data_IF_427692229604
#
_entry.id   IF_427692229604
#
_cell.length_a   1.000
_cell.length_b   1.000
_cell.length_c   1.000
_cell.angle_alpha   90.00
_cell.angle_beta   90.00
_cell.angle_gamma   90.00
#
_symmetry.space_group_name_H-M   'P 1'
#
loop_
_entity.id
_entity.type
_entity.pdbx_description
1 polymer ?
#
# COMPACT_ATOMS: atom_id res chain seq x y z
N UNK A 1 16.88 25.74 -33.99
CA UNK A 1 17.52 25.63 -33.23
C UNK A 1 16.92 25.08 -31.81
N UNK A 2 15.31 24.58 -32.15
CA UNK A 2 14.77 24.64 -31.07
C UNK A 2 15.01 22.88 -30.37
N UNK A 3 15.28 22.21 -31.08
CA UNK A 3 15.27 20.83 -30.74
C UNK A 3 16.37 20.36 -29.54
N UNK A 4 17.18 21.36 -29.41
CA UNK A 4 18.27 20.89 -28.14
C UNK A 4 17.57 21.46 -27.43
N UNK A 5 16.59 22.69 -26.81
CA UNK A 5 15.98 23.01 -25.79
C UNK A 5 14.99 22.05 -25.74
N UNK A 6 14.10 21.19 -26.22
CA UNK A 6 13.36 20.28 -26.10
C UNK A 6 14.31 19.70 -25.38
N UNK A 7 15.31 18.66 -25.77
CA UNK A 7 16.00 17.58 -25.27
C UNK A 7 16.33 17.86 -23.93
N UNK A 8 17.05 19.20 -23.43
CA UNK A 8 17.20 19.84 -22.47
C UNK A 8 16.27 19.67 -21.33
N UNK A 9 15.08 20.14 -21.50
CA UNK A 9 13.90 20.30 -20.61
C UNK A 9 13.27 18.65 -20.81
N UNK A 10 13.21 18.02 -21.47
CA UNK A 10 13.01 16.80 -21.17
C UNK A 10 14.14 15.90 -20.55
N UNK A 11 15.50 15.96 -20.11
CA UNK A 11 16.40 15.35 -19.56
C UNK A 11 16.06 15.95 -17.82
N UNK A 12 16.01 17.19 -18.11
CA UNK A 12 15.57 17.89 -16.78
C UNK A 12 14.42 17.46 -16.33
N UNK A 13 13.29 17.26 -16.74
CA UNK A 13 12.30 16.64 -16.29
C UNK A 13 12.31 15.21 -15.84
N UNK A 14 12.58 14.56 -16.50
CA UNK A 14 12.91 12.93 -16.44
C UNK A 14 14.31 12.88 -15.23
N UNK A 15 14.82 14.16 -14.72
CA UNK A 15 15.76 13.92 -13.75
C UNK A 15 14.73 13.81 -12.60
N UNK A 16 14.10 15.21 -12.50
CA UNK A 16 12.94 15.89 -11.46
C UNK A 16 11.98 14.61 -11.17
N UNK A 17 11.72 14.02 -12.23
CA UNK A 17 10.70 12.75 -12.25
C UNK A 17 11.61 11.69 -11.16
N UNK A 18 12.70 11.34 -11.74
CA UNK A 18 13.27 10.06 -10.88
C UNK A 18 13.66 10.55 -9.79
N UNK A 19 14.09 11.61 -9.32
CA UNK A 19 14.55 12.53 -7.80
C UNK A 19 13.21 12.45 -7.19
N UNK A 20 12.22 12.63 -7.66
CA UNK A 20 11.05 12.59 -6.76
C UNK A 20 10.54 11.48 -5.87
N UNK A 21 10.76 12.37 -4.41
CA UNK A 21 10.32 11.95 -3.43
C UNK A 21 8.64 10.43 -3.35
N UNK A 22 7.94 11.69 -4.41
CA UNK A 22 7.06 11.05 -4.43
C UNK A 22 6.32 9.72 -5.62
N UNK A 23 7.48 9.73 -6.38
CA UNK A 23 7.64 8.15 -7.40
C UNK A 23 7.90 7.26 -6.56
N UNK A 24 9.18 7.78 -6.02
CA UNK A 24 9.72 6.94 -5.00
C UNK A 24 9.17 5.91 -3.78
N UNK A 25 7.85 7.22 -3.06
CA UNK A 25 7.55 6.41 -2.49
C UNK A 25 6.07 5.76 -3.00
N UNK A 26 5.59 6.26 -4.12
CA UNK A 26 4.67 5.52 -4.90
C UNK A 26 5.11 4.10 -5.60
N UNK A 27 6.15 3.74 -5.80
CA UNK A 27 6.76 2.57 -6.26
C UNK A 27 6.80 1.72 -5.08
N UNK A 28 7.48 2.27 -3.48
CA UNK A 28 7.60 1.18 -2.63
C UNK A 28 5.67 1.17 -2.19
N UNK A 29 4.67 2.12 -2.23
CA UNK A 29 3.56 1.33 -1.87
C UNK A 29 3.20 -0.01 -3.06
N UNK A 30 3.50 0.43 -4.66
CA UNK A 30 2.95 -0.70 -5.54
C UNK A 30 3.76 -1.92 -5.24
N UNK A 31 4.97 -1.95 -4.87
CA UNK A 31 5.54 -3.22 -3.93
C UNK A 31 5.07 -3.67 -3.06
N UNK A 32 4.69 -3.15 -2.32
CA UNK A 32 4.25 -3.24 -0.99
C UNK A 32 2.69 -3.93 -1.28
N UNK A 33 1.68 -3.47 -1.87
CA UNK A 33 0.51 -3.79 -2.04
C UNK A 33 0.87 -5.45 -3.26
N UNK A 34 1.79 -5.22 -4.07
CA UNK A 34 2.03 -6.55 -4.64
C UNK A 34 2.41 -8.01 -3.50
N UNK A 35 3.27 -7.23 -2.49
CA UNK A 35 3.59 -8.04 -1.51
C UNK A 35 2.20 -8.81 -1.00
N UNK A 36 1.30 -7.91 -0.56
CA UNK A 36 0.34 -8.12 0.37
C UNK A 36 -0.60 -9.24 -0.43
N UNK A 37 -0.42 -9.07 -1.97
CA UNK A 37 -1.18 -9.98 -2.35
C UNK A 37 -1.06 -11.23 -2.78
N UNK A 38 0.61 -11.39 -2.94
CA UNK A 38 1.41 -12.80 -2.42
C UNK A 38 1.53 -13.65 -1.54
N UNK A 39 1.49 -12.88 -0.14
CA UNK A 39 1.53 -13.31 0.87
C UNK A 39 0.86 -13.58 1.53
N UNK A 40 -0.45 -12.86 1.41
CA UNK A 40 -1.86 -13.27 1.86
C UNK A 40 -2.91 -13.16 0.66
N UNK A 41 -3.24 -14.03 0.00
CA UNK A 41 -4.10 -14.28 -1.30
C UNK A 41 -5.65 -14.19 -0.63
N UNK A 42 -6.01 -14.46 0.30
CA UNK A 42 -7.17 -13.58 0.54
C UNK A 42 -7.47 -12.18 0.35
N UNK A 43 -6.74 -11.26 0.36
CA UNK A 43 -6.18 -9.82 -0.16
C UNK A 43 -6.47 -9.94 -1.35
N UNK A 44 -6.42 -10.78 -2.51
CA UNK A 44 -6.73 -10.49 -3.82
C UNK A 44 -8.81 -10.29 -3.85
N UNK A 45 -9.15 -10.69 -3.24
CA UNK A 45 -10.63 -10.72 -2.86
C UNK A 45 -10.94 -9.22 -2.37
N UNK A 46 -9.79 -8.51 -1.63
CA UNK A 46 -10.52 -7.07 -1.25
C UNK A 46 -9.79 -5.91 -1.52
N UNK A 47 -10.75 -4.39 -1.59
CA UNK A 47 -9.86 -3.88 -2.34
C UNK A 47 -9.34 -3.34 -0.91
N UNK A 48 -7.70 -2.31 -1.75
CA UNK A 48 -7.30 -2.00 -0.74
C UNK A 48 -7.25 -0.39 -0.77
N UNK A 49 -7.07 0.52 -0.02
CA UNK A 49 -6.55 1.78 0.20
C UNK A 49 -5.94 2.37 1.09
N UNK A 50 -4.89 2.61 0.60
CA UNK A 50 -3.84 3.70 0.75
C UNK A 50 -4.26 4.76 1.61
N UNK A 51 -4.27 5.47 3.06
CA UNK A 51 -4.25 6.39 3.45
C UNK A 51 -2.87 6.93 3.62
N UNK A 52 -2.12 8.35 3.14
CA UNK A 52 -0.99 8.68 3.42
C UNK A 52 -0.64 9.55 4.65
N UNK A 53 -1.53 10.25 5.05
CA UNK A 53 -1.67 10.76 6.08
C UNK A 53 -1.45 10.21 7.33
N UNK A 54 -1.84 9.15 7.68
CA UNK A 54 -1.73 8.06 8.66
C UNK A 54 -1.27 6.59 8.55
N UNK A 55 -0.24 6.61 7.48
CA UNK A 55 0.43 5.34 6.84
C UNK A 55 -0.11 4.00 7.16
N UNK A 56 -1.32 4.35 6.89
CA UNK A 56 -2.65 3.04 7.19
C UNK A 56 -3.15 2.51 5.58
N UNK A 57 -3.49 0.99 5.93
CA UNK A 57 -3.49 0.61 4.65
C UNK A 57 -5.03 -0.24 5.22
N UNK A 58 -6.38 0.17 4.51
CA UNK A 58 -7.82 -0.40 4.77
C UNK A 58 -7.81 -1.53 3.66
N UNK A 59 -8.34 -2.33 3.88
CA UNK A 59 -8.32 -3.81 3.34
C UNK A 59 -9.96 -4.24 3.62
N UNK A 60 -10.63 -3.25 2.63
CA UNK A 60 -12.49 -3.44 2.01
C UNK A 60 -12.63 -5.08 1.94
N UNK A 61 -13.20 -5.51 3.04
CA UNK A 61 -13.36 -7.02 2.73
C UNK A 61 -15.05 -7.11 2.06
N UNK A 62 -14.84 -8.08 0.74
CA UNK A 62 -16.39 -8.25 0.69
C UNK A 62 -17.30 -9.09 1.52
N UNK A 63 -16.89 -9.78 2.08
CA UNK A 63 -18.06 -10.29 3.21
C UNK A 63 -17.25 -11.07 4.29
N UNK A 64 -17.62 -11.62 5.36
CA UNK A 64 -17.43 -11.92 6.77
C UNK A 64 -16.51 -12.91 7.06
N UNK A 65 -16.65 -13.55 5.46
CA UNK A 65 -15.66 -15.31 5.37
C UNK A 65 -14.46 -13.98 5.32
N UNK A 66 -14.53 -13.54 4.10
CA UNK A 66 -12.96 -13.04 4.04
C UNK A 66 -12.05 -12.76 5.55
N UNK A 67 -13.20 -11.78 5.85
CA UNK A 67 -12.49 -11.00 6.83
C UNK A 67 -12.03 -11.52 8.32
N UNK A 68 -13.08 -12.91 8.06
CA UNK A 68 -12.30 -13.44 9.59
C UNK A 68 -11.23 -14.51 9.25
N UNK A 69 -10.92 -14.72 7.82
CA UNK A 69 -9.82 -15.71 7.55
C UNK A 69 -8.61 -14.76 7.18
N UNK A 70 -8.95 -13.41 6.70
CA UNK A 70 -7.57 -12.39 7.46
C UNK A 70 -7.57 -12.26 8.80
N UNK A 71 -8.62 -12.10 9.60
CA UNK A 71 -8.45 -11.91 11.18
C UNK A 71 -7.31 -13.04 11.71
N UNK A 72 -7.35 -14.28 11.36
CA UNK A 72 -6.81 -15.60 11.47
C UNK A 72 -5.12 -15.13 11.38
N UNK A 73 -5.19 -14.33 10.45
CA UNK A 73 -4.08 -14.11 9.56
C UNK A 73 -3.25 -13.03 10.12
N UNK A 74 -3.17 -12.41 11.00
CA UNK A 74 -3.28 -10.84 11.64
C UNK A 74 -1.31 -10.95 11.79
N UNK A 75 -1.02 -11.83 12.70
CA UNK A 75 0.50 -12.37 12.45
C UNK A 75 1.29 -12.28 11.37
N UNK A 76 0.84 -12.56 10.24
CA UNK A 76 1.45 -12.17 8.94
C UNK A 76 1.14 -11.00 8.56
N UNK A 77 -0.19 -10.28 8.66
CA UNK A 77 -0.49 -8.76 8.52
C UNK A 77 0.45 -8.05 8.94
N UNK A 78 1.16 -8.42 10.17
CA UNK A 78 1.96 -7.19 11.35
C UNK A 78 3.38 -7.50 11.06
N UNK A 79 3.48 -8.73 10.03
CA UNK A 79 5.11 -9.33 9.89
C UNK A 79 5.50 -8.61 7.92
N UNK A 80 4.50 -8.25 7.49
CA UNK A 80 4.02 -7.39 6.08
C UNK A 80 5.02 -6.24 6.46
N UNK A 81 6.95 -6.24 5.34
CA UNK A 81 7.37 -5.30 5.27
C UNK A 81 6.57 -4.08 4.51
N UNK A 82 6.00 -3.44 5.35
CA UNK A 82 5.27 -2.32 4.40
C UNK A 82 5.69 -0.95 4.88
N UNK A 83 5.83 0.12 4.35
CA UNK A 83 5.52 1.34 5.15
C UNK A 83 4.02 1.84 5.86
N UNK A 84 3.19 0.74 6.03
CA UNK A 84 2.15 0.81 6.44
C UNK A 84 2.47 0.73 8.25
N UNK A 85 2.03 1.69 9.11
CA UNK A 85 1.96 1.43 10.28
C UNK A 85 0.99 0.86 10.70
N UNK A 86 -0.07 1.00 10.12
CA UNK A 86 -1.53 0.57 10.78
C UNK A 86 -2.40 -0.28 9.41
N UNK A 87 -3.26 -1.58 9.49
CA UNK A 87 -3.98 -2.05 8.56
C UNK A 87 -5.48 -2.18 9.46
N UNK A 88 -6.44 -1.86 8.99
CA UNK A 88 -7.73 -1.75 9.06
C UNK A 88 -8.44 -2.49 8.08
N UNK A 89 -8.95 -4.12 8.20
CA UNK A 89 -9.98 -4.65 8.27
C UNK A 89 -11.52 -4.80 8.27
N UNK A 90 -12.36 -3.75 6.81
CA UNK A 90 -13.38 -3.25 7.27
C UNK A 90 -13.94 -4.23 6.18
N UNK A 91 -15.29 -4.76 6.88
CA UNK A 91 -16.63 -5.00 5.91
C UNK A 91 -17.81 -4.45 6.91
N UNK A 92 -18.67 -4.20 5.77
CA UNK A 92 -20.18 -3.48 6.11
C UNK A 92 -21.13 -3.89 6.86
N UNK A 93 -20.73 -5.73 7.40
CA UNK A 93 -21.14 -6.21 8.58
C UNK A 93 -20.89 -6.57 9.60
N UNK A 94 -19.88 -6.19 9.54
CA UNK A 94 -19.03 -6.41 11.19
C UNK A 94 -18.44 -5.53 11.35
N UNK A 95 -18.18 -5.19 12.72
CA UNK A 95 -16.83 -4.29 13.62
C UNK A 95 -15.47 -4.53 12.66
N UNK A 96 -14.66 -3.18 12.74
CA UNK A 96 -13.62 -2.78 11.77
C UNK A 96 -12.79 -3.67 12.77
N UNK A 97 -11.57 -4.15 12.25
CA UNK A 97 -10.25 -4.97 12.82
C UNK A 97 -9.21 -4.16 12.73
N UNK A 98 -8.51 -3.78 13.71
CA UNK A 98 -7.54 -2.76 13.45
C UNK A 98 -5.99 -3.68 14.02
N UNK A 99 -5.08 -3.56 13.02
CA UNK A 99 -3.81 -4.36 13.15
C UNK A 99 -2.71 -3.03 12.97
N UNK A 100 -1.94 -2.93 14.21
CA UNK A 100 -0.81 -2.11 14.41
C UNK A 100 0.64 -3.40 14.04
N UNK A 101 0.80 -2.36 12.44
CA UNK A 101 2.40 -3.51 12.44
C UNK A 101 3.75 -3.24 13.28
N UNK A 102 4.38 -4.23 13.56
CA UNK A 102 4.92 -4.65 14.97
C UNK A 102 6.37 -3.67 13.66
N UNK A 103 6.68 -2.59 13.86
CA UNK A 103 7.78 -1.79 13.62
C UNK A 103 8.04 -0.19 13.67
N UNK A 104 7.16 0.27 14.57
CA UNK A 104 7.23 1.47 15.01
C UNK A 104 7.99 1.99 16.50
N UNK A 105 8.67 1.61 16.64
CA UNK A 105 9.60 1.96 17.97
C UNK A 105 11.01 2.01 17.38
#
# INVERSE_FOLDING_TARGET
MSSFREESLKRQLEKELRESEWLQKFKQLSEGLSQIKAEIPLTQLCQLEWVSESQTLIIHCPNPEVTEGLRQQTSKIEQLNIVAQRFILKNPQSQDIIIDAQGSR
#
